data_IF_757417817288
#
_entry.id   IF_757417817288
#
_cell.length_a   1.000
_cell.length_b   1.000
_cell.length_c   1.000
_cell.angle_alpha   90.00
_cell.angle_beta   90.00
_cell.angle_gamma   90.00
#
_symmetry.space_group_name_H-M   'P 1'
#
loop_
_entity.id
_entity.type
_entity.pdbx_description
1 polymer ?
#
# COMPACT_ATOMS: atom_id res chain seq x y z
N UNK A 1 -16.18 -5.35 13.26
CA UNK A 1 -15.07 -5.73 12.15
C UNK A 1 -14.55 -7.14 12.02
N UNK A 2 -14.96 -8.04 10.92
CA UNK A 2 -14.90 -9.43 11.07
C UNK A 2 -13.73 -9.62 11.06
N UNK A 3 -13.12 -10.68 11.58
CA UNK A 3 -11.33 -11.21 12.06
C UNK A 3 -11.01 -11.37 10.73
N UNK A 4 -11.62 -11.49 9.60
CA UNK A 4 -11.68 -11.54 7.99
C UNK A 4 -10.97 -10.12 7.59
N UNK A 5 -11.11 -9.42 8.11
CA UNK A 5 -10.86 -7.82 7.45
C UNK A 5 -9.62 -7.27 7.68
N UNK A 6 -9.85 -7.68 9.08
CA UNK A 6 -8.12 -6.85 9.98
C UNK A 6 -7.07 -7.67 9.05
N UNK A 7 -7.40 -9.17 8.96
CA UNK A 7 -6.05 -9.75 8.37
C UNK A 7 -5.78 -9.22 6.93
N UNK A 8 -7.00 -9.33 6.04
CA UNK A 8 -6.98 -8.20 4.37
C UNK A 8 -5.80 -6.99 4.41
N UNK A 9 -6.54 -6.26 5.73
CA UNK A 9 -5.70 -5.15 5.83
C UNK A 9 -4.15 -4.93 6.28
N UNK A 10 -3.95 -5.85 7.38
CA UNK A 10 -2.55 -6.34 7.42
C UNK A 10 -1.93 -7.07 6.54
N UNK A 11 -2.63 -7.77 5.45
CA UNK A 11 -1.78 -8.66 4.02
C UNK A 11 -1.27 -7.28 3.48
N UNK A 12 -2.49 -6.53 3.52
CA UNK A 12 -2.46 -5.55 1.97
C UNK A 12 -1.22 -4.65 2.53
N UNK A 13 -1.06 -4.39 3.72
CA UNK A 13 -0.17 -3.03 4.26
C UNK A 13 1.47 -3.70 3.97
N UNK A 14 1.41 -4.98 4.23
CA UNK A 14 2.97 -6.01 4.12
C UNK A 14 3.59 -6.08 2.70
N UNK A 15 1.96 -6.42 1.79
CA UNK A 15 2.48 -6.31 0.51
C UNK A 15 2.91 -4.95 -0.26
N UNK A 16 1.61 -3.84 0.14
CA UNK A 16 2.73 -2.78 -0.20
C UNK A 16 3.43 -2.20 0.76
N UNK A 17 4.08 -2.61 1.67
CA UNK A 17 5.79 -1.62 1.88
C UNK A 17 6.50 -3.02 1.69
N UNK A 18 7.00 -4.37 1.03
CA UNK A 18 7.18 -5.06 0.78
C UNK A 18 7.96 -4.66 -0.61
N UNK A 19 6.33 -4.51 -1.81
CA UNK A 19 6.78 -4.54 -2.92
C UNK A 19 7.81 -3.71 -3.36
N UNK A 20 8.48 -2.76 -3.08
CA UNK A 20 9.58 -2.07 -3.84
C UNK A 20 10.69 -2.82 -3.71
N UNK A 21 10.73 -3.34 -2.62
CA UNK A 21 12.17 -4.18 -2.35
C UNK A 21 12.44 -5.12 -3.09
N UNK A 22 11.42 -5.59 -3.92
CA UNK A 22 11.28 -7.15 -4.85
C UNK A 22 12.37 -6.71 -5.60
N UNK A 23 12.26 -5.67 -6.08
CA UNK A 23 13.73 -5.22 -6.85
C UNK A 23 15.10 -5.58 -6.94
N UNK A 24 15.39 -5.80 -5.12
CA UNK A 24 16.82 -6.08 -5.29
C UNK A 24 16.98 -7.29 -4.58
N UNK A 25 15.89 -8.47 -5.48
CA UNK A 25 16.23 -9.78 -5.78
C UNK A 25 16.42 -10.21 -6.69
N UNK A 26 17.23 -9.09 -7.56
CA UNK A 26 18.00 -9.50 -9.09
C UNK A 26 19.64 -9.13 -8.38
N UNK A 27 19.73 -8.93 -7.45
CA UNK A 27 21.15 -9.63 -6.81
C UNK A 27 21.64 -10.74 -6.25
N UNK A 28 20.55 -11.58 -6.13
CA UNK A 28 20.71 -12.85 -6.42
C UNK A 28 20.95 -13.80 -7.75
N UNK A 29 21.00 -13.05 -8.53
CA UNK A 29 20.94 -13.43 -10.15
C UNK A 29 22.61 -13.32 -10.36
N UNK A 30 22.89 -14.05 -11.36
CA UNK A 30 24.06 -14.15 -11.92
C UNK A 30 24.68 -12.69 -12.63
N UNK A 31 25.74 -12.19 -12.22
CA UNK A 31 26.52 -10.53 -13.08
C UNK A 31 27.54 -11.28 -14.45
N UNK A 32 27.78 -12.71 -14.52
CA UNK A 32 28.29 -12.53 -15.50
C UNK A 32 27.31 -13.50 -16.81
N UNK A 33 26.20 -14.14 -16.44
CA UNK A 33 25.49 -14.82 -17.16
C UNK A 33 24.68 -13.90 -18.30
N UNK A 34 23.84 -14.29 -19.05
CA UNK A 34 23.22 -13.59 -20.13
C UNK A 34 22.12 -14.28 -20.68
N UNK A 35 21.79 -15.63 -19.86
CA UNK A 35 20.69 -16.14 -20.03
C UNK A 35 19.87 -17.01 -18.70
N UNK A 36 18.85 -17.09 -18.34
CA UNK A 36 18.13 -18.30 -17.24
C UNK A 36 18.36 -19.28 -18.11
N UNK A 37 18.29 -20.11 -16.62
CA UNK A 37 18.25 -21.80 -16.77
C UNK A 37 16.46 -21.68 -15.86
N UNK A 38 16.18 -22.69 -16.66
CA UNK A 38 14.39 -23.12 -16.11
C UNK A 38 14.48 -24.26 -16.90
N UNK A 39 14.09 -24.93 -15.48
CA UNK A 39 13.86 -26.83 -15.98
C UNK A 39 15.12 -27.28 -16.93
N UNK A 40 16.36 -26.67 -16.81
CA UNK A 40 17.34 -27.23 -17.95
C UNK A 40 17.66 -26.21 -19.31
N UNK A 41 16.17 -25.55 -19.74
CA UNK A 41 16.32 -25.12 -20.65
C UNK A 41 16.71 -23.38 -20.23
N UNK A 42 17.57 -23.17 -20.86
CA UNK A 42 17.96 -21.69 -21.26
C UNK A 42 17.27 -20.77 -22.06
N UNK A 43 16.89 -19.68 -21.19
CA UNK A 43 16.30 -18.67 -21.94
C UNK A 43 17.10 -17.17 -22.35
N UNK A 44 17.20 -17.28 -23.42
CA UNK A 44 18.35 -16.14 -23.72
C UNK A 44 17.61 -14.66 -23.55
N UNK A 45 17.91 -13.64 -23.10
CA UNK A 45 16.88 -12.59 -22.81
C UNK A 45 17.57 -11.46 -23.25
N UNK A 46 18.42 -11.22 -23.85
CA UNK A 46 19.35 -10.71 -24.86
C UNK A 46 19.74 -9.32 -24.16
N UNK A 47 20.26 -9.19 -23.03
CA UNK A 47 20.87 -8.44 -22.06
C UNK A 47 22.52 -8.52 -21.63
N UNK A 48 23.11 -8.02 -21.40
CA UNK A 48 24.43 -8.03 -20.79
C UNK A 48 24.26 -9.07 -19.43
N UNK A 49 23.60 -9.29 -18.45
CA UNK A 49 23.53 -10.12 -17.41
C UNK A 49 22.09 -10.15 -17.07
N UNK A 50 21.74 -11.36 -16.21
CA UNK A 50 20.64 -12.01 -15.16
C UNK A 50 20.50 -10.34 -14.44
N UNK A 51 21.50 -10.03 -13.94
CA UNK A 51 20.69 -8.89 -12.55
C UNK A 51 20.26 -7.75 -13.49
N UNK A 52 20.41 -6.89 -14.65
CA UNK A 52 19.78 -6.03 -15.57
C UNK A 52 18.99 -6.22 -15.59
N UNK A 53 18.83 -7.85 -16.87
CA UNK A 53 17.29 -8.21 -16.66
C UNK A 53 16.35 -8.18 -16.13
N UNK A 54 16.71 -8.74 -15.05
CA UNK A 54 15.95 -8.77 -13.91
C UNK A 54 15.38 -7.82 -12.83
N UNK A 55 16.40 -6.50 -12.90
CA UNK A 55 15.97 -5.43 -12.21
C UNK A 55 15.44 -4.48 -12.68
N UNK A 56 15.10 -4.32 -14.28
CA UNK A 56 14.30 -4.05 -15.31
C UNK A 56 12.84 -4.69 -15.39
N UNK A 57 12.92 -5.75 -15.35
CA UNK A 57 11.35 -6.48 -15.11
C UNK A 57 10.77 -6.07 -13.90
N UNK A 58 11.69 -6.11 -13.07
CA UNK A 58 10.93 -5.73 -11.60
C UNK A 58 10.92 -4.33 -11.58
N UNK A 59 11.74 -3.56 -12.19
CA UNK A 59 11.84 -2.08 -11.43
C UNK A 59 10.33 -1.51 -12.50
N UNK A 60 9.92 -2.67 -14.20
CA UNK A 60 8.51 -2.22 -14.52
C UNK A 60 7.85 -2.87 -14.16
N UNK A 61 7.32 -3.63 -13.04
CA UNK A 61 6.44 -4.74 -12.69
C UNK A 61 6.18 -4.51 -10.77
N UNK A 62 6.58 -3.91 -10.40
CA UNK A 62 6.45 -2.71 -9.52
C UNK A 62 5.89 -1.60 -9.13
N UNK A 63 5.55 -1.07 -10.16
CA UNK A 63 4.57 0.04 -10.53
C UNK A 63 3.38 -0.60 -10.77
N UNK A 64 3.38 -1.99 -11.56
CA UNK A 64 2.32 -2.19 -12.40
C UNK A 64 1.42 -2.78 -11.07
N UNK A 65 1.93 -3.56 -9.77
CA UNK A 65 1.39 -4.16 -9.16
C UNK A 65 0.82 -2.85 -8.15
N UNK A 66 1.41 -2.01 -7.75
CA UNK A 66 1.00 -1.16 -6.79
C UNK A 66 0.19 -0.06 -7.28
N UNK A 67 0.09 0.61 -8.74
CA UNK A 67 -1.49 0.96 -9.31
C UNK A 67 -2.37 -0.18 -9.31
N UNK A 68 -2.35 -1.43 -9.83
CA UNK A 68 -3.46 -2.45 -9.10
C UNK A 68 -4.40 -2.45 -8.14
N UNK A 69 -2.93 -2.28 -7.23
CA UNK A 69 -3.32 -2.65 -5.68
C UNK A 69 -4.76 -0.35 -5.41
N UNK A 70 -3.41 0.18 -5.90
CA UNK A 70 -4.44 1.17 -5.65
C UNK A 70 -5.65 1.29 -6.30
N UNK A 71 -5.63 0.92 -7.52
CA UNK A 71 -7.50 0.60 -8.01
C UNK A 71 -8.19 0.11 -7.29
N UNK A 72 -8.05 -0.98 -6.42
CA UNK A 72 -8.90 -2.00 -6.19
C UNK A 72 -9.43 -1.79 -5.26
N UNK A 73 -8.10 -0.72 -4.41
CA UNK A 73 -8.40 -0.35 -2.81
C UNK A 73 -8.83 1.19 -2.51
N UNK A 74 -8.98 1.79 -3.87
CA UNK A 74 -9.30 3.44 -3.90
C UNK A 74 -11.14 3.11 -3.77
N UNK A 75 -11.24 4.06 -3.15
CA UNK A 75 -13.10 3.95 -2.94
C UNK A 75 -13.87 5.01 -4.07
N UNK A 76 -13.08 5.69 -4.41
CA UNK A 76 -13.20 7.00 -5.49
C UNK A 76 -13.56 6.58 -6.53
N UNK A 77 -14.92 7.32 -7.20
CA UNK A 77 -15.20 6.83 -8.68
C UNK A 77 -13.77 7.42 -9.69
N UNK A 78 -12.72 8.32 -9.23
CA UNK A 78 -11.87 8.78 -10.37
C UNK A 78 -10.71 7.85 -9.99
N UNK A 79 -10.72 6.39 -9.64
CA UNK A 79 -9.83 5.64 -9.79
C UNK A 79 -9.88 4.56 -10.98
N UNK A 80 -10.89 4.76 -11.82
CA UNK A 80 -10.80 4.22 -13.22
C UNK A 80 -10.14 5.02 -13.88
N UNK A 81 -9.75 5.75 -13.76
CA UNK A 81 -8.68 6.94 -14.40
C UNK A 81 -7.41 6.38 -14.12
N UNK A 82 -6.87 5.41 -13.47
CA UNK A 82 -5.67 4.28 -13.19
C UNK A 82 -5.53 3.37 -14.28
N UNK A 83 -6.59 2.91 -15.09
CA UNK A 83 -7.01 1.89 -15.58
C UNK A 83 -6.02 1.62 -16.69
N UNK A 84 -6.21 3.06 -17.48
CA UNK A 84 -5.17 3.12 -18.99
C UNK A 84 -3.58 3.06 -18.02
N UNK A 85 -3.64 4.10 -17.12
CA UNK A 85 -1.65 3.69 -16.43
C UNK A 85 -1.21 2.06 -15.93
N UNK A 86 -2.22 1.39 -15.37
CA UNK A 86 -2.14 -0.28 -15.64
C UNK A 86 -2.06 -0.77 -16.61
N UNK A 87 -2.40 -0.53 -17.93
CA UNK A 87 -2.27 -0.92 -19.15
C UNK A 87 -1.25 -0.67 -19.82
N UNK A 88 -0.68 0.56 -19.47
CA UNK A 88 0.41 1.22 -19.82
C UNK A 88 1.79 0.30 -19.27
N UNK A 89 1.42 0.29 -17.89
CA UNK A 89 2.75 -0.11 -17.36
C UNK A 89 2.69 -1.61 -17.65
N UNK A 90 1.61 -2.10 -17.87
CA UNK A 90 1.60 -3.61 -17.93
C UNK A 90 2.81 -3.46 -19.26
N UNK A 91 2.02 -2.93 -20.49
CA UNK A 91 2.39 -2.69 -21.79
C UNK A 91 4.69 -2.80 -21.82
N UNK A 92 4.78 -2.06 -20.97
CA UNK A 92 6.24 -1.92 -20.44
C UNK A 92 6.93 -2.97 -19.64
N UNK A 93 5.87 -3.65 -18.97
CA UNK A 93 6.30 -5.13 -18.31
C UNK A 93 6.26 -5.95 -19.46
N UNK A 94 5.57 -6.30 -20.22
CA UNK A 94 5.58 -6.81 -21.41
C UNK A 94 7.15 -6.45 -22.31
N UNK A 95 6.80 -5.49 -22.61
CA UNK A 95 8.11 -4.83 -23.22
C UNK A 95 9.02 -5.45 -23.34
N UNK A 96 9.64 -6.09 -21.98
CA UNK A 96 11.20 -7.01 -21.49
C UNK A 96 11.33 -8.25 -22.18
N UNK A 97 10.42 -8.65 -22.53
CA UNK A 97 9.93 -9.77 -23.17
C UNK A 97 10.53 -10.32 -24.78
N UNK A 98 9.87 -9.09 -25.34
CA UNK A 98 10.06 -8.33 -26.85
C UNK A 98 11.03 -7.33 -26.78
N UNK A 99 12.36 -7.78 -27.35
CA UNK A 99 13.49 -7.05 -27.31
C UNK A 99 13.44 -6.08 -28.85
N UNK A 100 12.89 -6.02 -29.65
CA UNK A 100 12.95 -5.45 -30.83
C UNK A 100 12.28 -4.75 -31.53
N UNK A 101 11.37 -3.97 -30.91
CA UNK A 101 10.32 -3.18 -30.98
C UNK A 101 10.48 -1.76 -30.18
N UNK A 102 10.44 -0.48 -30.29
CA UNK A 102 10.05 0.41 -29.88
C UNK A 102 9.08 0.56 -28.42
N UNK A 103 9.46 1.06 -27.68
CA UNK A 103 8.49 0.83 -26.35
C UNK A 103 6.55 1.55 -26.89
N UNK A 104 6.70 2.82 -27.04
CA UNK A 104 5.43 2.68 -27.23
C UNK A 104 4.91 2.37 -28.65
N UNK A 105 5.66 1.78 -29.96
CA UNK A 105 4.62 0.97 -30.67
C UNK A 105 3.97 -0.44 -30.24
N UNK A 106 4.88 -0.60 -29.39
CA UNK A 106 4.54 -1.98 -28.71
C UNK A 106 3.73 -2.22 -27.75
N UNK A 107 3.54 -0.78 -26.83
CA UNK A 107 2.64 -0.34 -26.01
C UNK A 107 1.22 -0.76 -26.87
N UNK A 108 1.32 0.09 -28.53
CA UNK A 108 0.06 -0.03 -29.01
C UNK A 108 -0.01 -1.23 -29.67
N UNK A 109 1.05 -2.12 -29.65
CA UNK A 109 0.40 -3.50 -30.66
C UNK A 109 -0.78 -4.36 -30.32
N UNK A 110 -0.79 -5.13 -31.07
CA UNK A 110 -2.19 -5.93 -30.54
C UNK A 110 -1.82 -7.35 -29.26
N UNK A 111 -0.27 -7.63 -29.54
CA UNK A 111 0.38 -8.31 -28.46
C UNK A 111 0.24 -7.60 -27.04
N UNK A 112 0.17 -6.71 -26.68
CA UNK A 112 -0.18 -5.62 -25.48
C UNK A 112 -1.03 -5.67 -25.33
N UNK A 113 -2.37 -4.96 -26.26
CA UNK A 113 -3.55 -4.59 -26.00
C UNK A 113 -4.42 -5.92 -25.44
N UNK A 114 -4.88 -7.15 -26.36
CA UNK A 114 -5.08 -8.12 -26.27
C UNK A 114 -5.21 -8.83 -24.05
N UNK A 115 -3.73 -9.07 -23.82
CA UNK A 115 -3.46 -9.39 -22.77
C UNK A 115 -3.82 -7.78 -21.77
N UNK A 116 -3.53 -7.01 -22.03
CA UNK A 116 -4.08 -5.64 -21.15
C UNK A 116 -5.18 -5.65 -20.73
N UNK A 117 -6.39 -5.78 -21.82
CA UNK A 117 -7.35 -5.84 -21.69
C UNK A 117 -8.04 -6.88 -20.54
N UNK A 118 -7.43 -8.14 -20.86
CA UNK A 118 -7.72 -9.68 -20.03
C UNK A 118 -7.78 -9.02 -18.57
N UNK A 119 -6.24 -8.45 -18.47
CA UNK A 119 -5.90 -8.26 -16.54
C UNK A 119 -6.60 -6.99 -16.30
N UNK A 120 -6.91 -5.87 -17.22
CA UNK A 120 -8.66 -5.25 -16.48
C UNK A 120 -9.81 -5.69 -16.07
N UNK A 121 -10.45 -6.41 -17.39
CA UNK A 121 -11.06 -7.80 -16.51
C UNK A 121 -10.86 -8.31 -15.67
N UNK A 122 -10.15 -9.12 -15.41
CA UNK A 122 -9.64 -9.61 -13.52
C UNK A 122 -9.48 -8.81 -12.74
N UNK A 123 -8.94 -7.75 -12.57
CA UNK A 123 -9.20 -6.15 -11.67
C UNK A 123 -10.48 -6.06 -11.52
N UNK A 124 -11.15 -5.68 -12.49
CA UNK A 124 -12.64 -5.25 -11.93
C UNK A 124 -13.41 -6.41 -11.52
N UNK A 125 -12.99 -7.72 -11.94
CA UNK A 125 -14.18 -8.85 -11.45
C UNK A 125 -13.35 -8.81 -10.15
N UNK A 126 -11.91 -9.02 -9.45
CA UNK A 126 -11.47 -8.63 -8.79
C UNK A 126 -12.24 -7.75 -7.06
N UNK A 127 -11.86 -6.21 -7.93
CA UNK A 127 -12.81 -5.35 -7.20
C UNK A 127 -14.03 -5.54 -7.30
N UNK A 128 -14.83 -5.94 -8.08
CA UNK A 128 -16.60 -6.13 -8.22
C UNK A 128 -16.66 -7.55 -6.50
N UNK A 129 -15.61 -7.98 -6.32
CA UNK A 129 -15.71 -9.49 -5.27
C UNK A 129 -15.34 -8.76 -3.85
N UNK A 130 -14.33 -8.13 -4.09
CA UNK A 130 -13.95 -7.51 -3.03
C UNK A 130 -14.90 -6.01 -2.30
N UNK A 131 -15.67 -5.49 -3.18
CA UNK A 131 -16.45 -4.35 -2.71
C UNK A 131 -17.38 -4.75 -1.38
N UNK A 132 -17.95 -5.85 -1.51
CA UNK A 132 -19.02 -5.70 -0.69
C UNK A 132 -18.84 -5.89 0.41
N UNK A 133 -17.56 -6.11 1.39
CA UNK A 133 -17.25 -6.60 2.59
C UNK A 133 -15.88 -5.54 3.45
N UNK A 134 -15.25 -4.88 2.17
CA UNK A 134 -14.42 -4.01 2.58
C UNK A 134 -14.60 -2.77 2.64
N UNK A 135 -15.65 -2.13 2.09
CA UNK A 135 -15.95 -0.43 1.73
C UNK A 135 -16.42 0.01 2.94
N UNK A 136 -17.42 -1.01 3.93
CA UNK A 136 -18.28 -0.37 5.00
C UNK A 136 -17.87 0.00 6.03
N UNK A 137 -16.54 -0.04 6.71
CA UNK A 137 -16.40 0.08 7.82
C UNK A 137 -14.51 0.94 7.99
N UNK A 138 -14.70 1.99 7.91
CA UNK A 138 -13.22 2.29 8.26
C UNK A 138 -12.86 2.85 9.52
N UNK A 139 -11.78 2.44 10.17
CA UNK A 139 -10.92 2.78 11.19
C UNK A 139 -10.03 3.71 11.04
N UNK A 140 -10.26 4.95 11.54
CA UNK A 140 -9.45 5.90 11.94
C UNK A 140 -8.44 5.78 13.10
N UNK A 141 -7.38 5.66 13.10
CA UNK A 141 -6.55 5.58 14.15
C UNK A 141 -5.33 6.38 14.03
N UNK A 142 -5.55 7.36 15.08
CA UNK A 142 -4.63 8.59 15.19
C UNK A 142 -3.35 7.78 16.10
N UNK A 143 -2.03 8.52 15.03
CA UNK A 143 -0.69 7.75 15.24
C UNK A 143 -0.58 8.06 16.81
N UNK A 144 -0.92 9.13 17.38
CA UNK A 144 -0.66 9.31 18.96
C UNK A 144 -1.33 8.54 20.23
N UNK A 145 -2.19 7.91 19.48
CA UNK A 145 -3.29 6.46 20.55
C UNK A 145 -2.06 5.60 20.36
N UNK A 146 -1.31 5.42 19.16
CA UNK A 146 -0.63 4.31 19.41
C UNK A 146 0.51 4.22 19.88
N UNK A 147 0.68 4.86 19.52
CA UNK A 147 2.13 5.46 20.38
C UNK A 147 2.05 5.32 22.14
N UNK A 148 0.80 6.36 22.50
CA UNK A 148 0.28 5.92 24.01
C UNK A 148 -0.16 4.91 24.46
N UNK A 149 -1.19 3.54 23.10
CA UNK A 149 -1.06 2.27 24.00
C UNK A 149 0.50 1.90 23.84
N UNK A 150 1.35 2.08 22.80
CA UNK A 150 2.45 1.25 22.72
C UNK A 150 3.76 1.37 24.28
N UNK A 151 3.45 2.63 24.90
CA UNK A 151 4.10 3.16 26.00
C UNK A 151 3.15 2.28 27.17
N UNK A 152 2.02 2.78 27.23
CA UNK A 152 1.07 2.35 28.59
C UNK A 152 0.99 0.73 28.37
N UNK A 153 0.45 0.25 27.22
CA UNK A 153 0.25 -1.14 27.37
C UNK A 153 -1.34 -1.18 27.91
N UNK A 154 -2.06 -0.86 28.14
CA UNK A 154 -3.26 -0.01 28.98
C UNK A 154 -4.44 -1.21 28.26
N UNK A 155 -4.95 -1.03 26.61
CA UNK A 155 -5.66 -2.04 26.26
C UNK A 155 -5.17 -3.35 26.48
N UNK A 156 -4.14 -4.07 26.41
CA UNK A 156 -3.41 -5.09 27.20
C UNK A 156 -4.11 -5.84 28.25
N UNK A 157 -3.83 -4.87 29.52
CA UNK A 157 -4.23 -4.21 30.68
C UNK A 157 -5.87 -4.62 31.11
N UNK A 158 -6.51 -3.82 30.61
CA UNK A 158 -7.66 -4.01 30.44
C UNK A 158 -8.47 -5.32 29.81
N UNK A 159 -8.11 -5.59 28.62
CA UNK A 159 -8.30 -6.90 28.27
C UNK A 159 -8.51 -8.07 29.10
N UNK A 160 -6.94 -8.06 29.67
CA UNK A 160 -6.40 -9.23 30.81
C UNK A 160 -7.76 -9.10 32.05
N UNK A 161 -7.84 -8.17 32.67
CA UNK A 161 -9.05 -7.74 33.61
C UNK A 161 -10.46 -8.20 33.26
N UNK A 162 -10.52 -7.69 32.43
CA UNK A 162 -11.96 -8.40 31.46
C UNK A 162 -12.12 -9.57 31.29
N UNK A 163 -11.34 -10.56 30.99
CA UNK A 163 -10.96 -11.61 30.90
C UNK A 163 -11.34 -12.26 32.12
N UNK A 164 -10.42 -11.87 33.11
CA UNK A 164 -10.51 -12.38 34.42
C UNK A 164 -11.60 -12.42 35.27
N UNK A 165 -13.05 -11.13 35.35
CA UNK A 165 -14.04 -10.94 35.63
C UNK A 165 -15.20 -11.58 34.86
N UNK A 166 -15.29 -11.93 33.54
CA UNK A 166 -16.07 -12.59 32.55
C UNK A 166 -15.98 -14.24 32.67
N UNK A 167 -14.66 -14.90 33.57
CA UNK A 167 -14.24 -15.85 33.72
C UNK A 167 -14.79 -16.26 34.84
N UNK A 168 -14.38 -15.52 36.02
CA UNK A 168 -14.79 -15.29 37.19
C UNK A 168 -16.58 -15.50 37.63
N UNK A 169 -16.52 -17.18 38.49
CA UNK A 169 -17.77 -17.20 39.23
C UNK A 169 -18.62 -15.91 40.29
N UNK A 170 -19.79 -15.42 39.62
CA UNK A 170 -20.40 -14.13 40.58
C UNK A 170 -20.94 -14.62 41.96
N UNK A 171 -20.26 -15.88 42.35
CA UNK A 171 -20.92 -16.39 43.68
C UNK A 171 -20.74 -15.74 45.07
N UNK A 172 -19.93 -14.90 45.13
CA UNK A 172 -19.30 -14.31 46.07
C UNK A 172 -20.18 -12.89 46.88
N UNK A 173 -20.93 -12.63 46.19
CA UNK A 173 -21.21 -10.94 45.81
C UNK A 173 -21.78 -10.40 44.75
N UNK A 174 -23.30 -10.15 44.20
CA UNK A 174 -23.61 -10.11 42.90
C UNK A 174 -23.41 -8.37 42.74
N UNK A 175 -23.88 -7.40 44.06
CA UNK A 175 -23.64 -6.63 44.11
C UNK A 175 -22.04 -5.80 42.95
N UNK A 176 -21.22 -6.16 44.42
CA UNK A 176 -19.69 -6.08 44.22
C UNK A 176 -19.13 -6.42 42.61
N UNK A 177 -19.89 -7.74 42.12
CA UNK A 177 -19.41 -8.03 40.98
C UNK A 177 -20.11 -7.14 40.00
N UNK A 178 -21.31 -6.73 39.77
CA UNK A 178 -22.08 -5.74 39.27
C UNK A 178 -21.09 -4.41 39.23
N UNK A 179 -20.34 -3.78 40.34
CA UNK A 179 -19.37 -2.43 40.01
C UNK A 179 -18.50 -2.57 39.31
N UNK A 180 -17.55 -3.63 39.55
CA UNK A 180 -16.20 -4.19 38.82
C UNK A 180 -16.75 -4.45 37.54
N UNK A 181 -18.23 -4.81 37.07
CA UNK A 181 -18.14 -5.18 35.46
C UNK A 181 -18.97 -3.59 34.86
N UNK A 182 -19.89 -2.74 35.66
CA UNK A 182 -19.68 -1.09 35.45
C UNK A 182 -18.29 -0.68 35.44
N UNK A 183 -17.47 -0.37 36.35
CA UNK A 183 -16.00 0.09 35.69
C UNK A 183 -15.66 0.25 34.78
N UNK A 184 -15.77 -1.93 34.11
CA UNK A 184 -14.70 -1.40 33.02
C UNK A 184 -15.86 -1.58 31.86
N UNK A 185 -17.05 -1.25 31.53
CA UNK A 185 -17.41 -0.48 31.02
C UNK A 185 -17.33 0.97 30.49
N UNK A 186 -17.24 1.57 31.78
CA UNK A 186 -16.81 3.41 31.60
C UNK A 186 -15.59 3.40 30.59
N UNK A 187 -14.34 2.39 31.72
CA UNK A 187 -13.10 2.40 30.92
C UNK A 187 -13.20 2.56 29.56
N UNK A 188 -14.57 1.24 29.15
CA UNK A 188 -14.62 1.29 27.54
C UNK A 188 -14.95 1.88 27.08
N UNK A 189 -15.77 2.76 27.34
CA UNK A 189 -16.34 3.83 26.59
C UNK A 189 -15.79 4.89 26.30
N UNK A 190 -14.38 5.35 27.26
CA UNK A 190 -13.58 6.24 27.51
C UNK A 190 -12.86 5.74 26.56
N UNK A 191 -12.11 4.67 26.24
CA UNK A 191 -11.04 4.01 25.35
C UNK A 191 -11.89 4.08 23.73
N UNK A 192 -13.20 3.54 23.79
CA UNK A 192 -13.72 3.98 22.75
C UNK A 192 -14.07 4.76 21.60
N UNK A 193 -13.56 6.36 22.74
CA UNK A 193 -13.36 7.46 21.88
C UNK A 193 -12.31 8.13 21.59
N UNK A 194 -10.88 7.22 21.59
CA UNK A 194 -10.26 7.56 21.50
C UNK A 194 -9.75 6.96 19.91
N UNK A 195 -10.53 6.13 19.34
CA UNK A 195 -10.70 5.24 18.23
C UNK A 195 -11.73 5.77 17.37
N UNK A 196 -11.67 6.97 16.81
CA UNK A 196 -13.20 6.67 16.23
C UNK A 196 -13.65 5.55 14.96
N UNK A 197 -14.81 5.47 14.55
CA UNK A 197 -15.25 4.52 13.57
C UNK A 197 -16.04 4.85 12.90
N UNK A 198 -15.49 5.86 11.61
CA UNK A 198 -16.22 6.16 10.67
C UNK A 198 -17.31 5.75 9.74
N UNK A 199 -18.28 5.45 9.66
CA UNK A 199 -18.99 4.96 8.72
C UNK A 199 -19.67 6.13 7.88
N UNK A 200 -18.52 5.68 6.34
CA UNK A 200 -19.11 6.26 5.51
C UNK A 200 -20.12 5.81 4.03
N UNK A 201 -21.23 6.36 3.73
CA UNK A 201 -22.13 6.07 2.67
C UNK A 201 -21.44 6.83 1.71
N UNK A 202 -21.38 5.84 0.84
CA UNK A 202 -20.41 6.27 -0.63
C UNK A 202 -21.91 6.97 -1.16
N UNK A 203 -20.79 8.18 -1.27
CA UNK A 203 -22.12 9.06 -2.43
C UNK A 203 -22.21 8.69 -3.27
N UNK A 204 -23.76 8.35 -4.10
CA UNK A 204 -24.13 7.59 -5.18
C UNK A 204 -23.16 8.64 -6.90
N UNK A 205 -23.24 10.05 -6.62
CA UNK A 205 -23.04 11.21 -7.74
C UNK A 205 -21.52 11.35 -7.97
N UNK A 206 -21.07 11.14 -9.54
CA UNK A 206 -19.79 10.90 -9.92
C UNK A 206 -19.51 12.73 -9.90
N UNK A 207 -18.69 13.03 -9.33
CA UNK A 207 -18.70 15.01 -9.38
C UNK A 207 -17.77 15.50 -9.85
N UNK A 208 -17.93 16.99 -10.51
CA UNK A 208 -16.36 17.49 -11.43
C UNK A 208 -15.38 18.09 -10.54
N UNK A 209 -15.50 17.08 -9.54
CA UNK A 209 -14.29 17.17 -8.43
C UNK A 209 -13.47 15.79 -8.97
N UNK A 210 -14.16 14.27 -9.10
CA UNK A 210 -13.22 13.43 -9.92
C UNK A 210 -12.74 13.62 -11.04
N UNK A 211 -13.64 14.52 -12.04
CA UNK A 211 -13.06 14.39 -13.27
C UNK A 211 -11.33 14.95 -13.20
N UNK A 212 -11.47 16.17 -12.51
CA UNK A 212 -10.12 16.90 -12.47
C UNK A 212 -9.36 16.13 -11.67
N UNK A 213 -9.52 15.60 -10.30
CA UNK A 213 -8.73 14.45 -9.94
C UNK A 213 -8.49 12.77 -10.76
N UNK A 214 -9.26 12.99 -11.90
CA UNK A 214 -8.88 11.48 -13.15
C UNK A 214 -7.73 12.12 -14.04
N UNK A 215 -7.80 13.61 -14.56
CA UNK A 215 -7.42 14.14 -15.54
C UNK A 215 -6.14 14.44 -14.54
N UNK A 216 -5.83 14.71 -13.56
CA UNK A 216 -4.88 14.60 -13.61
C UNK A 216 -3.62 13.65 -12.85
N UNK A 217 -4.62 12.45 -12.06
CA UNK A 217 -3.78 10.91 -12.85
C UNK A 217 -3.78 10.90 -14.30
N UNK A 218 -4.11 10.67 -15.02
CA UNK A 218 -3.47 10.40 -16.26
C UNK A 218 -2.42 10.90 -16.39
N UNK A 219 -2.31 12.07 -16.47
CA UNK A 219 -1.26 13.63 -16.89
C UNK A 219 -0.39 12.88 -15.85
N UNK A 220 -0.31 12.91 -14.51
CA UNK A 220 0.72 12.42 -13.73
C UNK A 220 1.15 10.66 -14.30
N UNK A 221 0.55 9.93 -14.32
CA UNK A 221 1.32 8.43 -14.86
C UNK A 221 1.60 8.34 -16.19
N UNK A 222 1.52 8.85 -17.18
CA UNK A 222 1.82 9.43 -18.42
C UNK A 222 3.46 10.44 -18.86
N UNK A 223 3.73 10.81 -17.55
CA UNK A 223 4.56 11.55 -17.51
C UNK A 223 5.55 11.15 -17.92
N UNK A 224 6.28 10.22 -18.05
CA UNK A 224 7.25 9.12 -18.40
C UNK A 224 7.34 8.87 -20.37
N UNK A 225 6.27 9.23 -20.75
CA UNK A 225 5.71 9.16 -22.31
C UNK A 225 6.57 10.33 -22.84
N UNK A 226 6.44 11.68 -22.22
CA UNK A 226 7.02 13.24 -22.55
C UNK A 226 8.67 12.88 -23.10
N UNK A 227 9.37 11.95 -22.83
CA UNK A 227 10.79 11.43 -23.08
C UNK A 227 10.78 11.62 -24.74
N UNK A 228 9.99 10.90 -25.53
CA UNK A 228 9.89 10.85 -26.75
C UNK A 228 10.29 12.44 -27.58
N UNK A 229 9.87 13.46 -26.82
CA UNK A 229 10.06 15.05 -27.17
C UNK A 229 11.26 15.35 -27.09
N UNK A 230 12.43 14.62 -26.61
CA UNK A 230 13.20 15.43 -26.09
C UNK A 230 14.87 14.55 -27.24
N UNK A 231 15.76 15.36 -27.69
CA UNK A 231 16.99 14.71 -28.58
C UNK A 231 17.56 13.61 -27.36
N UNK A 232 18.22 12.72 -28.57
CA UNK A 232 19.16 12.17 -27.98
C UNK A 232 20.81 12.65 -28.44
N UNK A 233 20.76 14.22 -27.11
CA UNK A 233 22.25 14.55 -26.71
C UNK A 233 22.94 14.40 -25.49
N UNK A 234 23.86 14.31 -25.44
CA UNK A 234 24.82 14.35 -24.12
C UNK A 234 24.19 15.67 -23.02
N UNK A 235 23.71 16.55 -24.12
CA UNK A 235 23.59 17.68 -23.05
C UNK A 235 22.17 18.32 -23.30
N UNK A 236 21.42 19.32 -22.82
CA UNK A 236 20.40 19.73 -23.20
C UNK A 236 20.78 21.39 -22.48
N UNK A 237 20.54 21.88 -23.49
CA UNK A 237 20.61 23.64 -23.45
C UNK A 237 19.19 23.90 -23.45
N UNK A 238 18.50 24.14 -21.75
CA UNK A 238 17.38 24.89 -22.07
C UNK A 238 17.31 26.19 -21.10
N UNK A 239 16.81 27.27 -21.66
CA UNK A 239 17.10 28.53 -21.51
C UNK A 239 18.13 29.52 -20.39
N UNK A 240 19.23 28.83 -21.07
CA UNK A 240 20.67 29.44 -20.40
C UNK A 240 21.10 28.19 -19.46
N UNK A 241 20.37 26.75 -19.55
CA UNK A 241 21.09 26.52 -18.53
C UNK A 241 21.51 24.87 -19.17
N UNK A 242 22.64 24.24 -18.90
CA UNK A 242 22.86 22.70 -19.62
C UNK A 242 23.03 21.79 -18.34
N UNK A 243 21.78 21.37 -18.89
CA UNK A 243 21.53 20.09 -17.98
C UNK A 243 22.14 18.82 -18.66
N UNK A 244 23.38 18.56 -17.43
CA UNK A 244 24.12 17.05 -18.29
C UNK A 244 23.35 15.87 -18.28
N UNK A 245 23.58 14.56 -18.43
CA UNK A 245 23.17 13.27 -18.76
C UNK A 245 23.30 12.37 -17.32
N UNK A 246 23.82 13.02 -16.54
CA UNK A 246 24.40 12.88 -15.07
C UNK A 246 24.72 11.09 -15.05
N UNK A 247 25.61 10.58 -16.27
CA UNK A 247 25.72 9.05 -16.44
C UNK A 247 24.88 8.45 -17.16
N UNK A 248 23.81 9.04 -17.54
CA UNK A 248 22.87 8.24 -18.54
C UNK A 248 23.55 8.56 -20.13
N UNK A 249 23.35 7.47 -20.76
CA UNK A 249 23.36 7.21 -22.32
C UNK A 249 22.78 8.60 -23.04
N UNK A 250 22.59 9.17 -22.58
CA UNK A 250 21.82 10.44 -23.67
C UNK A 250 20.37 11.17 -22.80
N UNK A 251 20.09 12.47 -22.53
CA UNK A 251 19.04 13.06 -22.00
C UNK A 251 17.42 12.40 -22.30
N UNK A 252 17.41 11.82 -23.07
CA UNK A 252 15.92 11.01 -23.15
C UNK A 252 16.02 10.42 -22.29
N UNK A 253 17.55 9.08 -22.65
CA UNK A 253 17.15 7.89 -20.91
C UNK A 253 16.78 8.72 -19.69
N UNK A 254 17.61 9.89 -19.38
CA UNK A 254 17.51 10.47 -17.69
C UNK A 254 16.09 11.03 -17.70
N UNK A 255 14.99 11.27 -18.71
CA UNK A 255 14.25 12.26 -18.86
C UNK A 255 13.27 10.89 -18.57
N UNK A 256 13.33 10.17 -19.49
CA UNK A 256 12.35 8.47 -18.86
C UNK A 256 12.52 8.25 -17.79
N UNK A 257 13.59 7.95 -17.67
CA UNK A 257 13.92 7.48 -16.37
C UNK A 257 13.30 7.87 -14.99
N UNK A 258 13.58 9.42 -14.91
CA UNK A 258 13.43 10.44 -13.95
C UNK A 258 11.79 10.54 -14.14
N UNK A 259 11.01 10.34 -15.19
CA UNK A 259 9.91 10.75 -15.02
C UNK A 259 9.27 9.42 -14.75
N UNK A 260 9.34 8.40 -14.74
CA UNK A 260 8.77 7.22 -14.66
C UNK A 260 8.90 7.02 -12.35
N UNK A 261 10.10 7.67 -12.11
CA UNK A 261 10.29 8.05 -10.83
C UNK A 261 9.26 8.58 -10.23
N UNK A 262 8.92 9.88 -10.64
CA UNK A 262 8.17 11.12 -10.59
C UNK A 262 6.61 10.91 -10.75
N UNK A 263 6.58 10.19 -11.37
CA UNK A 263 5.58 9.39 -11.44
C UNK A 263 4.54 8.71 -10.50
N UNK A 264 5.80 7.83 -10.50
CA UNK A 264 5.71 6.85 -9.00
C UNK A 264 5.20 7.68 -7.67
N UNK A 265 6.05 8.60 -7.24
CA UNK A 265 6.00 9.10 -5.89
C UNK A 265 4.91 10.48 -6.43
N UNK A 266 4.27 10.60 -7.31
CA UNK A 266 3.00 11.59 -6.99
C UNK A 266 2.01 10.85 -7.47
N UNK A 267 1.63 9.93 -8.11
CA UNK A 267 0.55 8.48 -7.94
C UNK A 267 0.26 8.17 -6.31
N UNK A 268 1.67 7.31 -5.94
CA UNK A 268 1.59 6.95 -4.27
C UNK A 268 1.38 8.03 -3.24
N UNK A 269 1.58 9.65 -3.55
CA UNK A 269 1.40 10.43 -2.55
C UNK A 269 -0.26 10.69 -2.85
N UNK A 270 -0.62 10.74 -3.98
CA UNK A 270 -2.33 11.03 -3.89
C UNK A 270 -2.87 9.86 -3.49
N UNK A 271 -2.34 8.52 -3.71
CA UNK A 271 -3.04 7.55 -2.93
C UNK A 271 -3.00 7.35 -1.39
N UNK A 272 -1.67 8.29 -0.86
CA UNK A 272 -1.40 8.30 0.34
C UNK A 272 -2.55 9.13 1.08
N UNK A 273 -2.89 10.48 0.31
CA UNK A 273 -3.57 11.56 0.93
C UNK A 273 -4.98 10.95 0.81
N UNK A 274 -5.31 10.30 -0.72
CA UNK A 274 -7.03 10.16 -0.26
C UNK A 274 -7.29 8.90 0.16
N UNK A 275 -6.42 7.95 0.21
CA UNK A 275 -6.76 6.69 1.79
C UNK A 275 -7.08 7.39 3.11
N UNK A 276 -8.30 6.45 3.28
CA UNK A 276 -8.56 7.09 4.98
C UNK A 276 -8.19 5.85 5.80
N UNK A 277 -7.87 4.70 4.98
CA UNK A 277 -7.07 3.77 5.98
C UNK A 277 -5.87 3.59 6.83
N UNK A 278 -6.48 2.92 7.58
CA UNK A 278 -4.96 3.07 8.58
C UNK A 278 -3.70 2.24 7.87
N UNK A 279 -3.81 0.93 7.31
CA UNK A 279 -2.53 0.87 6.43
C UNK A 279 -1.99 1.53 5.47
N UNK A 280 -2.81 3.00 4.74
CA UNK A 280 -1.77 4.13 4.29
C UNK A 280 -0.58 4.14 4.64
N UNK A 281 -0.48 4.13 5.91
CA UNK A 281 0.71 4.20 6.52
C UNK A 281 2.30 3.09 5.75
N UNK A 282 1.92 2.11 5.39
CA UNK A 282 2.79 1.33 4.06
C UNK A 282 2.89 1.83 2.94
N UNK A 283 2.33 3.07 2.62
CA UNK A 283 2.39 3.99 1.16
C UNK A 283 3.74 4.80 1.68
N UNK A 284 4.27 4.88 3.07
CA UNK A 284 5.71 5.40 3.32
C UNK A 284 6.48 5.25 3.07
N UNK A 285 6.83 3.70 2.91
CA UNK A 285 8.02 2.66 2.88
C UNK A 285 8.37 2.82 0.78
N UNK A 286 6.98 2.65 0.02
CA UNK A 286 7.43 2.90 -1.45
C UNK A 286 7.61 4.40 -1.49
N UNK A 287 7.12 5.30 -0.85
CA UNK A 287 7.46 6.65 -1.20
C UNK A 287 8.73 6.97 -0.67
N UNK A 288 9.51 6.34 0.14
CA UNK A 288 10.80 7.05 0.75
C UNK A 288 11.74 6.32 -0.25
N UNK A 289 11.37 4.90 -0.75
CA UNK A 289 12.27 4.36 -1.43
C UNK A 289 12.80 4.69 -2.82
N UNK A 290 11.02 5.66 -3.61
CA UNK A 290 11.06 6.12 -4.63
C UNK A 290 11.83 6.97 -5.16
N UNK A 291 11.65 8.64 -3.81
CA UNK A 291 11.92 9.42 -3.74
C UNK A 291 13.79 9.28 -3.11
N UNK A 292 14.27 8.42 -3.06
CA UNK A 292 15.69 8.23 -2.76
C UNK A 292 16.01 7.59 -4.13
N UNK A 293 15.81 6.78 -4.92
CA UNK A 293 16.28 6.59 -6.19
C UNK A 293 16.02 7.79 -7.34
N UNK A 294 14.74 8.48 -7.45
CA UNK A 294 14.30 9.66 -7.95
C UNK A 294 15.91 10.92 -7.49
N UNK A 295 16.38 10.64 -6.15
CA UNK A 295 17.81 11.52 -5.70
C UNK A 295 18.88 11.24 -6.36
N UNK A 296 19.00 10.09 -6.18
CA UNK A 296 19.93 9.86 -6.59
C UNK A 296 20.19 9.40 -8.25
N UNK A 297 19.45 9.50 -8.97
CA UNK A 297 20.03 10.15 -10.58
C UNK A 297 20.12 11.14 -10.85
N UNK A 298 20.76 11.80 -10.02
CA UNK A 298 21.24 13.19 -9.70
C UNK A 298 22.77 13.07 -8.73
N UNK A 299 23.17 12.03 -8.65
CA UNK A 299 24.22 11.91 -8.05
C UNK A 299 25.73 11.90 -8.88
N UNK A 300 26.65 11.85 -8.24
CA UNK A 300 27.80 12.24 -9.32
C UNK A 300 28.38 10.50 -9.89
N UNK A 301 27.77 9.96 -8.97
CA UNK A 301 28.49 8.08 -9.65
C UNK A 301 27.85 7.83 -9.92
N UNK A 302 26.89 7.86 -10.71
CA UNK A 302 25.85 6.72 -11.56
C UNK A 302 26.51 5.86 -11.94
N UNK A 303 26.86 4.81 -12.25
CA UNK A 303 26.34 3.69 -12.08
C UNK A 303 25.30 2.81 -12.02
N UNK A 304 24.28 3.41 -12.82
CA UNK A 304 22.89 3.20 -12.72
C UNK A 304 22.57 1.73 -11.95
N UNK A 305 21.78 1.75 -10.57
CA UNK A 305 21.54 1.12 -9.89
C UNK A 305 22.18 -0.34 -9.68
N UNK A 306 23.38 -0.81 -10.34
CA UNK A 306 23.71 -2.31 -10.34
C UNK A 306 24.28 -2.69 -9.02
N UNK A 307 24.57 -1.70 -8.15
CA UNK A 307 24.89 -2.07 -6.72
C UNK A 307 23.60 -2.12 -5.45
N UNK A 308 22.53 -1.70 -6.10
CA UNK A 308 21.41 -1.74 -5.00
C UNK A 308 21.47 -0.91 -3.73
N UNK A 309 20.72 0.10 -3.67
CA UNK A 309 20.76 1.19 -2.89
C UNK A 309 19.99 0.32 -1.77
N UNK A 310 20.82 -0.65 -1.28
CA UNK A 310 20.46 -0.94 0.43
C UNK A 310 20.43 -0.18 1.50
N UNK A 311 20.30 1.19 1.45
CA UNK A 311 20.49 2.03 2.09
C UNK A 311 19.58 2.63 2.74
N UNK A 312 18.12 2.04 1.96
CA UNK A 312 16.61 2.69 2.20
C UNK A 312 16.57 1.34 3.23
N UNK A 313 16.77 0.58 3.00
CA UNK A 313 16.16 -0.84 3.58
C UNK A 313 16.08 -0.88 5.34
N UNK A 314 16.98 0.15 6.23
CA UNK A 314 16.55 0.78 7.42
C UNK A 314 15.40 1.28 7.71
N UNK A 315 15.29 2.12 6.82
CA UNK A 315 13.81 3.11 7.14
C UNK A 315 12.89 2.90 6.60
N UNK A 316 12.78 1.13 5.66
CA UNK A 316 11.50 0.35 5.38
C UNK A 316 11.20 -0.75 6.68
N UNK A 317 12.16 -1.27 7.07
CA UNK A 317 12.53 -2.00 8.48
C UNK A 317 11.36 -0.74 9.81
N UNK A 318 11.72 0.74 9.82
CA UNK A 318 10.75 1.53 10.56
C UNK A 318 9.51 1.38 10.28
N UNK A 319 9.20 1.46 9.20
CA UNK A 319 7.33 1.50 8.20
C UNK A 319 6.88 0.33 8.22
N UNK A 320 7.72 -1.24 8.46
CA UNK A 320 7.13 -2.35 8.82
C UNK A 320 6.80 -2.58 10.15
N UNK A 321 7.89 -2.09 11.19
CA UNK A 321 7.12 -2.22 12.69
C UNK A 321 6.30 -1.26 13.19
N UNK A 322 5.87 -0.23 12.17
CA UNK A 322 4.58 0.77 12.53
C UNK A 322 3.64 0.56 12.25
N UNK A 323 3.57 -0.05 10.87
CA UNK A 323 2.61 -0.79 10.33
C UNK A 323 2.04 -2.32 11.47
N UNK A 324 3.10 -3.01 11.68
CA UNK A 324 2.57 -4.28 12.24
C UNK A 324 2.06 -3.33 13.97
N UNK A 325 3.10 -2.30 14.56
CA UNK A 325 2.75 -1.57 15.71
C UNK A 325 0.80 -1.18 15.63
N UNK A 326 0.37 -0.56 14.63
CA UNK A 326 -0.87 0.12 14.19
C UNK A 326 -2.20 -0.95 13.75
N UNK A 327 -1.33 -2.31 13.28
CA UNK A 327 -2.69 -3.42 13.24
C UNK A 327 -2.61 -4.03 14.36
N UNK A 328 -1.44 -4.26 15.35
CA UNK A 328 -2.03 -4.80 16.96
C UNK A 328 -2.67 -3.95 17.61
N UNK A 329 -2.73 -2.62 18.16
CA UNK A 329 -3.61 -1.68 18.43
C UNK A 329 -5.25 -1.73 17.59
N UNK A 330 -5.06 -1.93 16.57
CA UNK A 330 -6.56 -2.09 16.16
C UNK A 330 -7.49 -3.35 16.40
N UNK A 331 -6.50 -4.20 16.30
CA UNK A 331 -6.65 -5.79 16.88
C UNK A 331 -6.86 -5.39 18.43
N UNK A 332 -6.17 -5.12 19.35
CA UNK A 332 -6.67 -4.89 20.69
C UNK A 332 -8.28 -3.87 20.95
N UNK A 333 -8.04 -2.57 19.81
CA UNK A 333 -9.28 -2.03 20.13
C UNK A 333 -10.42 -2.89 20.04
N UNK A 334 -10.61 -3.71 18.55
CA UNK A 334 -12.05 -4.62 18.61
C UNK A 334 -11.83 -6.02 19.44
N UNK A 335 -10.89 -6.32 20.26
CA UNK A 335 -11.12 -7.14 21.34
C UNK A 335 -11.79 -6.13 22.50
N UNK A 336 -11.30 -4.63 22.90
CA UNK A 336 -12.42 -4.12 24.21
C UNK A 336 -13.34 -3.63 23.50
N UNK A 337 -13.76 -3.75 22.30
CA UNK A 337 -15.37 -3.64 21.87
C UNK A 337 -15.94 -4.63 21.98
N UNK A 338 -15.16 -5.64 21.63
CA UNK A 338 -16.28 -6.80 22.15
C UNK A 338 -16.27 -7.08 23.29
N UNK A 339 -15.38 -7.32 24.22
CA UNK A 339 -15.38 -7.38 25.65
C UNK A 339 -16.59 -6.08 26.42
N UNK A 340 -16.63 -5.25 25.71
CA UNK A 340 -17.41 -4.05 26.18
C UNK A 340 -19.09 -4.85 25.92
N UNK A 341 -19.21 -5.71 24.89
CA UNK A 341 -20.63 -5.92 24.30
C UNK A 341 -20.83 -7.38 25.47
N UNK A 342 -19.57 -8.16 25.38
CA UNK A 342 -19.79 -9.06 27.00
C UNK A 342 -20.71 -8.79 28.17
N UNK A 343 -19.96 -7.48 28.79
CA UNK A 343 -20.08 -6.53 29.79
C UNK A 343 -21.34 -6.26 30.24
N UNK A 344 -21.81 -5.35 29.29
CA UNK A 344 -22.99 -5.14 28.93
C UNK A 344 -24.19 -5.91 29.38
N UNK A 345 -23.71 -7.05 28.43
CA UNK A 345 -24.99 -8.31 28.52
C UNK A 345 -24.87 -9.06 29.58
N UNK A 346 -23.80 -8.94 30.30
CA UNK A 346 -23.32 -9.65 32.19
C UNK A 346 -24.34 -8.56 32.74
N UNK A 347 -23.96 -7.38 32.76
CA UNK A 347 -24.68 -5.92 33.67
C UNK A 347 -26.28 -6.16 33.22
N UNK A 348 -26.79 -6.14 31.75
CA UNK A 348 -27.99 -6.71 31.96
C UNK A 348 -29.08 -7.78 32.48
N UNK A 349 -27.68 -8.52 32.73
CA UNK A 349 -28.34 -9.87 33.42
C UNK A 349 -28.29 -9.78 35.02
N UNK A 350 -27.31 -8.91 35.75
CA UNK A 350 -26.86 -8.96 37.02
C UNK A 350 -28.36 -8.17 37.15
N UNK A 351 -28.67 -6.99 36.62
CA UNK A 351 -29.41 -5.80 37.01
C UNK A 351 -30.81 -6.89 37.16
N UNK A 352 -31.44 -7.70 35.83
CA UNK A 352 -32.50 -8.34 36.43
C UNK A 352 -32.58 -9.40 37.45
N UNK A 353 -31.57 -9.56 37.72
CA UNK A 353 -31.49 -10.70 38.90
C UNK A 353 -32.19 -10.17 40.25
N UNK A 354 -30.78 -8.87 40.71
CA UNK A 354 -30.69 -7.91 41.47
C UNK A 354 -32.24 -7.34 41.72
N UNK A 355 -33.11 -7.29 40.47
CA UNK A 355 -34.52 -6.57 41.02
C UNK A 355 -35.51 -7.83 41.02
N UNK A 356 -35.18 -8.87 40.19
CA UNK A 356 -35.69 -10.07 40.85
C UNK A 356 -35.77 -10.85 42.37
N UNK A 357 -34.30 -10.74 42.97
CA UNK A 357 -34.56 -10.67 44.56
C UNK A 357 -34.89 -10.06 45.28
N UNK A 358 -35.32 -8.72 44.79
CA UNK A 358 -35.75 -7.92 45.93
C UNK A 358 -37.00 -7.64 46.33
N UNK A 359 -38.07 -8.85 45.35
CA UNK A 359 -39.18 -9.32 46.46
C UNK A 359 -39.32 -9.94 47.32
#
# INVERSE_FOLDING_TARGET
MNRHQLWLELTLAIVITISPFVIFTHLFFSPTQDYLTFFESRYFHGFSNNQKYIWLLLNSFCPLLLNSLFFICTYQKWRFFILPIIALNFGSFLFYFYQDVRLVSFVLSKETIIPAIILLSVLIIIDRRLISNYRRSIFKVELNVVIKELLSGNFRLFISKSNEIINSNSKKSLKNFTCKVYHLIQISDQKAELIKREERHIKENFLCSDLITGFLILAIGSLYLIYDLFPRSSSLEFAGFNLPTFGFRDIQSLIWYSGQKLAMISLLSLWFISSMHWWRWSLMSPIALYSYQFWDIFSVSSVVEEGGNLIVLPMTCITLIMIVCLGTTIRNYVRVLNYRNQLRQIMERNIRLLSNGSN
#
